data_IF_059256803332
#
_entry.id   IF_059256803332
#
_cell.length_a   1.000
_cell.length_b   1.000
_cell.length_c   1.000
_cell.angle_alpha   90.00
_cell.angle_beta   90.00
_cell.angle_gamma   90.00
#
_symmetry.space_group_name_H-M   'P 1'
#
loop_
_entity.id
_entity.type
_entity.pdbx_description
1 polymer ?
#
# COMPACT_ATOMS: atom_id res chain seq x y z
N UNK A 1 7.47 7.98 11.42
CA UNK A 1 7.27 6.36 10.97
C UNK A 1 6.18 6.55 9.80
N UNK A 2 5.84 6.21 8.88
CA UNK A 2 4.55 6.06 8.28
C UNK A 2 3.97 5.30 8.42
N UNK A 3 2.68 5.26 8.53
CA UNK A 3 1.94 4.64 9.13
C UNK A 3 1.59 3.76 7.73
N UNK A 4 1.27 2.06 7.49
CA UNK A 4 0.53 1.66 6.65
C UNK A 4 -0.56 1.69 6.16
N UNK A 5 -0.69 1.43 4.82
CA UNK A 5 -1.86 1.73 4.33
C UNK A 5 -2.64 0.86 5.06
N UNK A 6 -2.90 -0.07 5.35
CA UNK A 6 -3.00 -1.39 6.07
C UNK A 6 -3.58 -0.96 7.85
N UNK A 7 -2.77 0.07 8.22
CA UNK A 7 -3.33 0.71 9.41
C UNK A 7 -3.98 1.62 9.27
N UNK A 8 -3.88 2.45 8.52
CA UNK A 8 -4.90 3.45 8.46
C UNK A 8 -5.91 3.29 7.85
N UNK A 9 -6.32 2.01 7.63
CA UNK A 9 -7.58 1.50 6.83
C UNK A 9 -8.19 0.78 8.00
N UNK A 10 -7.66 0.16 9.11
CA UNK A 10 -8.29 -0.42 10.86
C UNK A 10 -8.11 0.95 11.36
N UNK A 11 -7.65 2.37 11.87
CA UNK A 11 -7.90 3.41 12.10
C UNK A 11 -9.49 3.65 11.87
N UNK A 12 -9.45 3.76 10.48
CA UNK A 12 -10.99 4.01 9.89
C UNK A 12 -12.12 3.27 10.31
N UNK A 13 -11.63 1.76 10.46
CA UNK A 13 -12.53 0.69 10.45
C UNK A 13 -13.06 1.16 12.17
N UNK A 14 -12.11 1.24 13.49
CA UNK A 14 -12.53 1.13 14.84
C UNK A 14 -13.03 2.94 14.67
N UNK A 15 -12.91 4.06 13.84
CA UNK A 15 -13.56 5.05 13.92
C UNK A 15 -14.95 5.25 13.72
N UNK A 16 -15.19 4.27 12.58
CA UNK A 16 -16.58 3.50 12.07
C UNK A 16 -17.23 2.61 13.12
N UNK A 17 -16.11 1.92 13.95
CA UNK A 17 -17.09 0.90 14.77
C UNK A 17 -17.66 1.88 15.86
N UNK A 18 -16.85 3.15 16.13
CA UNK A 18 -17.40 3.93 17.48
C UNK A 18 -18.81 4.19 17.50
N UNK A 19 -19.46 4.36 15.93
CA UNK A 19 -20.69 4.97 15.49
C UNK A 19 -21.74 3.97 16.17
N UNK A 20 -21.36 2.63 16.71
CA UNK A 20 -22.19 1.27 17.13
C UNK A 20 -22.55 1.80 18.74
N UNK A 21 -22.95 1.68 19.16
CA UNK A 21 -23.44 2.01 20.60
C UNK A 21 -22.78 1.80 21.69
N UNK A 22 -22.29 0.29 21.51
CA UNK A 22 -21.47 -0.62 22.44
C UNK A 22 -20.45 -0.38 22.42
N UNK A 23 -19.75 0.67 21.55
CA UNK A 23 -18.23 0.98 20.95
C UNK A 23 -17.91 2.47 21.28
N UNK A 24 -19.03 3.67 21.64
CA UNK A 24 -19.16 4.93 21.49
C UNK A 24 -17.91 5.36 22.65
N UNK A 25 -17.62 4.49 23.12
CA UNK A 25 -16.02 4.67 24.68
C UNK A 25 -15.18 4.75 23.87
N UNK A 26 -14.89 3.98 22.70
CA UNK A 26 -13.78 4.26 22.22
C UNK A 26 -13.16 5.16 22.15
N UNK A 27 -14.53 6.29 21.42
CA UNK A 27 -14.32 7.79 20.77
C UNK A 27 -13.42 8.80 22.41
N UNK A 28 -13.75 8.09 23.14
CA UNK A 28 -14.76 9.35 24.66
C UNK A 28 -13.02 9.29 25.26
N UNK A 29 -12.37 11.05 24.93
CA UNK A 29 -11.13 11.50 25.34
C UNK A 29 -12.25 12.58 26.72
N UNK A 30 -11.82 12.33 27.89
CA UNK A 30 -12.49 13.71 28.71
C UNK A 30 -11.67 15.21 27.69
N UNK A 31 -12.06 16.37 27.97
CA UNK A 31 -11.13 17.66 27.77
C UNK A 31 -10.07 17.74 28.65
N UNK A 32 -9.67 17.11 29.46
CA UNK A 32 -8.15 17.15 29.85
C UNK A 32 -7.24 16.05 29.23
N UNK A 33 -8.35 14.90 28.83
CA UNK A 33 -6.99 13.99 27.95
C UNK A 33 -7.00 14.42 26.80
N UNK A 34 -7.76 15.51 26.09
CA UNK A 34 -8.13 16.15 24.90
C UNK A 34 -6.81 16.91 25.00
N UNK A 35 -6.64 17.87 25.61
CA UNK A 35 -5.10 18.63 26.31
C UNK A 35 -4.08 18.06 26.11
N UNK A 36 -3.96 16.79 26.68
CA UNK A 36 -2.60 15.75 26.45
C UNK A 36 -2.53 15.30 24.95
N UNK A 37 -3.70 14.70 24.44
CA UNK A 37 -3.79 14.48 22.99
C UNK A 37 -3.02 15.33 22.05
N UNK A 38 -3.53 16.39 22.01
CA UNK A 38 -3.39 17.69 21.78
C UNK A 38 -1.61 17.83 21.55
N UNK A 39 -1.05 18.02 22.95
CA UNK A 39 0.14 18.22 23.10
C UNK A 39 1.08 17.68 22.22
N UNK A 40 0.69 16.12 22.90
CA UNK A 40 1.38 15.02 21.78
C UNK A 40 1.21 15.18 20.53
N UNK A 41 0.42 15.27 19.92
CA UNK A 41 0.02 15.58 18.48
C UNK A 41 1.67 17.05 18.20
N UNK A 42 1.29 18.05 18.50
CA UNK A 42 2.02 19.10 18.50
C UNK A 42 3.90 18.62 18.58
N UNK A 43 3.89 17.75 19.46
CA UNK A 43 5.32 17.39 19.75
C UNK A 43 5.78 15.88 18.68
N UNK A 44 4.51 15.84 17.68
CA UNK A 44 4.96 14.50 16.68
C UNK A 44 5.47 13.78 17.39
N UNK A 45 5.14 12.92 18.19
CA UNK A 45 4.83 11.80 19.14
C UNK A 45 4.62 10.54 18.05
N UNK A 46 5.78 9.78 18.08
CA UNK A 46 5.93 8.13 17.81
C UNK A 46 6.64 7.40 18.89
N UNK A 47 6.80 6.20 17.99
CA UNK A 47 7.01 4.99 18.92
C UNK A 47 8.44 5.34 19.04
N UNK A 48 9.37 6.22 18.80
CA UNK A 48 10.96 6.51 18.90
C UNK A 48 11.21 7.08 20.38
N UNK A 49 10.14 8.20 21.25
CA UNK A 49 10.19 9.20 21.72
C UNK A 49 8.66 9.22 22.65
N UNK A 50 7.90 8.43 22.31
CA UNK A 50 6.66 8.70 23.40
C UNK A 50 6.98 8.27 25.00
N UNK A 51 7.71 6.84 25.17
CA UNK A 51 8.41 7.39 27.16
C UNK A 51 8.63 8.74 27.39
N UNK A 52 9.51 9.69 26.85
CA UNK A 52 10.41 10.39 27.00
C UNK A 52 9.41 11.69 27.06
N UNK A 53 8.45 11.51 26.17
CA UNK A 53 7.04 12.28 26.33
C UNK A 53 6.46 12.10 27.61
N UNK A 54 5.93 10.72 27.89
CA UNK A 54 5.27 10.73 29.08
C UNK A 54 6.08 11.03 30.27
N UNK A 55 7.43 10.64 30.57
CA UNK A 55 8.25 11.22 31.37
C UNK A 55 8.23 12.79 31.74
N UNK A 56 8.29 13.77 30.90
CA UNK A 56 7.69 15.23 30.54
C UNK A 56 6.51 15.40 31.31
N UNK A 57 5.77 14.69 31.26
CA UNK A 57 4.10 14.79 31.95
C UNK A 57 4.01 15.15 33.36
N UNK A 58 3.33 15.82 33.68
CA UNK A 58 2.98 16.21 35.73
C UNK A 58 2.36 14.78 35.67
N UNK A 59 2.26 14.57 36.97
CA UNK A 59 1.53 13.85 37.96
C UNK A 59 -0.09 13.46 37.60
N UNK A 60 -0.22 15.02 37.68
CA UNK A 60 -1.83 15.33 37.00
C UNK A 60 -2.11 14.71 35.54
N UNK A 61 -1.30 15.22 34.77
CA UNK A 61 -1.58 14.63 33.06
C UNK A 61 -1.17 13.30 33.31
N UNK A 62 -0.13 12.60 33.98
CA UNK A 62 -0.18 11.23 34.28
C UNK A 62 -1.87 9.57 34.72
N UNK A 63 -2.42 10.97 35.78
CA UNK A 63 -3.34 10.52 36.22
C UNK A 63 -4.52 10.73 35.71
N UNK A 64 -4.62 11.61 34.53
CA UNK A 64 -5.94 11.87 33.58
C UNK A 64 -5.59 10.66 32.02
N UNK A 65 -4.39 10.33 31.95
CA UNK A 65 -4.40 9.15 31.02
C UNK A 65 -4.46 7.57 31.88
N UNK A 66 -3.96 7.58 33.10
CA UNK A 66 -4.35 6.51 33.77
C UNK A 66 -5.87 6.53 33.73
N UNK A 67 -6.79 7.08 34.26
CA UNK A 67 -8.37 7.61 34.27
C UNK A 67 -9.07 7.33 32.81
N UNK A 68 -7.93 7.87 31.97
CA UNK A 68 -8.76 7.86 30.40
C UNK A 68 -8.60 6.28 29.89
N UNK A 69 -7.74 5.67 30.00
CA UNK A 69 -6.91 4.36 29.76
C UNK A 69 -8.34 3.61 30.83
N UNK A 70 -8.45 3.57 31.59
CA UNK A 70 -9.12 2.73 32.77
C UNK A 70 -7.93 1.86 33.31
N UNK A 71 -7.07 2.43 33.47
CA UNK A 71 -6.02 1.56 34.47
C UNK A 71 -6.07 1.47 35.29
N UNK A 72 -5.96 0.81 36.35
CA UNK A 72 -6.85 0.02 37.44
C UNK A 72 -4.80 0.74 38.61
N UNK A 73 -3.78 0.75 38.40
CA UNK A 73 -2.75 1.01 38.41
C UNK A 73 -1.97 2.61 37.84
N UNK A 74 -1.50 3.19 39.02
CA UNK A 74 -0.39 4.42 37.96
C UNK A 74 0.61 3.69 37.41
N UNK A 75 0.60 4.92 36.15
CA UNK A 75 1.65 4.47 35.02
C UNK A 75 3.08 4.77 35.18
N UNK A 76 3.91 3.40 35.19
CA UNK A 76 4.83 3.54 35.60
C UNK A 76 6.02 3.89 34.26
N UNK A 77 6.15 4.66 33.84
CA UNK A 77 6.68 5.21 32.67
C UNK A 77 8.04 4.51 32.34
N UNK A 78 9.00 4.08 33.33
CA UNK A 78 9.80 3.15 33.14
C UNK A 78 9.35 1.34 32.39
N UNK A 79 8.63 1.18 32.48
CA UNK A 79 8.32 -0.16 32.79
C UNK A 79 7.50 -0.46 31.62
N UNK A 80 6.93 0.24 30.81
CA UNK A 80 6.09 0.45 29.93
C UNK A 80 6.84 0.21 28.22
N UNK A 81 6.26 -0.65 28.01
CA UNK A 81 6.82 -0.65 26.53
C UNK A 81 7.00 0.87 25.01
N UNK A 82 7.41 0.58 23.88
CA UNK A 82 7.37 1.79 23.36
C UNK A 82 5.93 1.78 23.00
N UNK A 83 5.32 0.67 22.33
CA UNK A 83 4.19 0.87 22.13
C UNK A 83 3.28 0.76 23.01
N UNK A 84 3.28 0.38 23.87
CA UNK A 84 2.47 0.47 25.53
C UNK A 84 2.64 2.29 25.97
N UNK A 85 3.78 2.89 25.81
CA UNK A 85 3.57 4.20 26.08
C UNK A 85 2.79 4.97 24.72
N UNK A 86 3.08 4.82 23.66
CA UNK A 86 2.47 5.29 22.79
C UNK A 86 0.90 5.23 22.45
N UNK A 87 0.39 4.09 22.70
CA UNK A 87 -1.02 4.07 22.71
C UNK A 87 -1.63 4.47 24.38
N UNK A 88 -0.88 5.17 25.15
CA UNK A 88 -1.71 5.76 25.83
C UNK A 88 -1.85 6.94 25.87
N UNK A 89 -1.17 7.37 25.05
CA UNK A 89 -1.17 9.08 24.08
C UNK A 89 -2.48 9.41 23.03
N UNK A 90 -3.02 8.43 22.50
CA UNK A 90 -3.55 8.35 21.53
C UNK A 90 -4.98 7.81 21.89
N UNK A 91 -5.96 8.15 21.20
CA UNK A 91 -7.28 7.51 21.53
C UNK A 91 -7.98 6.13 21.24
N UNK A 92 -8.55 5.49 21.83
CA UNK A 92 -8.81 4.37 22.05
C UNK A 92 -9.30 3.16 20.71
N UNK A 93 -9.32 4.13 19.36
CA UNK A 93 -9.61 3.58 18.17
C UNK A 93 -7.95 4.15 17.45
N UNK A 94 -7.49 4.68 18.14
CA UNK A 94 -5.95 4.54 17.82
C UNK A 94 -4.82 4.02 18.52
N UNK A 95 -5.34 2.82 19.22
CA UNK A 95 -5.03 1.97 20.07
C UNK A 95 -3.87 0.43 18.89
N UNK A 96 -3.07 0.60 18.20
CA UNK A 96 -2.76 0.27 17.53
C UNK A 96 -1.76 -0.99 17.67
N UNK A 97 -1.75 -2.68 17.55
CA UNK A 97 -0.44 -3.13 17.30
C UNK A 97 0.68 -3.33 16.92
N UNK A 98 1.39 -2.38 17.20
CA UNK A 98 2.72 -1.73 16.51
C UNK A 98 4.13 -3.50 15.92
N UNK A 99 4.43 -3.74 17.14
CA UNK A 99 5.21 -5.00 16.93
C UNK A 99 4.74 -6.59 15.73
N UNK A 100 2.95 -6.24 15.74
CA UNK A 100 2.30 -7.51 15.37
C UNK A 100 2.43 -8.63 15.93
N UNK A 101 2.58 -8.72 17.05
CA UNK A 101 2.25 -9.96 18.07
C UNK A 101 0.85 -10.31 18.15
N UNK A 102 -0.05 -9.51 17.96
CA UNK A 102 -1.37 -9.76 18.09
C UNK A 102 -1.96 -9.43 19.52
N UNK A 103 -1.47 -9.18 20.15
CA UNK A 103 -1.90 -7.87 21.32
C UNK A 103 -1.50 -6.56 21.10
N UNK A 104 -2.32 -6.21 21.56
CA UNK A 104 -2.10 -4.34 22.19
C UNK A 104 -1.65 -4.39 22.90
N UNK A 105 -0.52 -3.30 23.48
CA UNK A 105 -0.21 -2.82 24.60
C UNK A 105 -0.64 -1.36 24.95
N UNK A 106 -1.61 -1.46 26.12
CA UNK A 106 -1.70 -0.16 26.72
C UNK A 106 -0.95 0.27 28.26
N UNK A 107 0.21 0.55 27.79
CA UNK A 107 0.79 0.90 29.32
C UNK A 107 1.74 -0.08 29.59
N UNK A 108 1.21 -0.92 30.81
CA UNK A 108 2.38 -2.52 30.88
C UNK A 108 0.76 -3.86 30.55
N UNK A 109 -0.57 -3.20 30.04
CA UNK A 109 -1.80 -4.20 30.10
C UNK A 109 -1.72 -4.53 28.66
N UNK A 110 -1.94 -6.00 28.54
CA UNK A 110 -1.72 -6.55 27.54
C UNK A 110 -3.40 -6.81 26.69
N UNK A 111 -4.06 -6.30 26.04
CA UNK A 111 -5.34 -6.44 25.59
C UNK A 111 -5.13 -7.00 24.29
N UNK A 112 -6.74 -7.95 23.48
CA UNK A 112 -6.99 -8.30 22.31
C UNK A 112 -7.68 -6.54 21.82
N UNK A 113 -6.93 -6.13 20.62
CA UNK A 113 -7.86 -5.40 19.93
C UNK A 113 -9.48 -5.73 19.85
N UNK A 114 -10.44 -5.02 19.66
CA UNK A 114 -11.61 -5.51 19.39
C UNK A 114 -11.91 -5.81 18.53
N UNK A 115 -11.12 -5.35 17.26
CA UNK A 115 -10.87 -5.84 15.78
C UNK A 115 -9.84 -6.64 15.69
N UNK A 116 -9.55 -7.39 15.07
CA UNK A 116 -8.31 -7.68 14.35
C UNK A 116 -7.66 -7.17 13.68
N UNK A 117 -6.21 -6.69 13.62
CA UNK A 117 -5.62 -5.45 12.82
C UNK A 117 -5.09 -6.63 11.35
N UNK A 118 -4.79 -7.68 11.72
CA UNK A 118 -4.38 -8.43 10.89
C UNK A 118 -5.40 -8.95 9.54
N UNK A 119 -7.01 -8.91 10.14
CA UNK A 119 -8.47 -9.17 9.01
C UNK A 119 -8.39 -7.91 8.14
N UNK A 120 -8.79 -8.69 6.73
CA UNK A 120 -8.58 -8.16 5.59
C UNK A 120 -10.04 -6.61 5.99
N UNK A 121 -9.57 -5.37 5.19
CA UNK A 121 -10.62 -4.22 5.58
C UNK A 121 -12.24 -4.80 5.05
N UNK A 122 -12.03 -5.48 4.11
CA UNK A 122 -13.20 -5.79 3.91
C UNK A 122 -13.73 -7.03 5.13
N UNK A 123 -13.36 -7.65 5.45
CA UNK A 123 -14.09 -8.71 6.53
C UNK A 123 -14.01 -7.43 7.77
N UNK A 124 -13.15 -6.27 7.85
CA UNK A 124 -13.97 -5.68 8.86
C UNK A 124 -15.03 -4.82 8.55
N UNK A 125 -15.00 -3.83 7.75
CA UNK A 125 -16.07 -3.75 6.89
C UNK A 125 -17.61 -4.14 6.67
N UNK A 126 -17.59 -5.54 6.37
CA UNK A 126 -18.42 -6.43 6.37
C UNK A 126 -19.21 -6.43 7.85
N UNK A 127 -18.51 -6.93 9.15
CA UNK A 127 -18.21 -7.27 10.23
C UNK A 127 -19.07 -5.75 10.97
N UNK A 128 -18.58 -4.51 10.68
CA UNK A 128 -19.02 -3.11 10.98
C UNK A 128 -20.31 -2.53 10.94
N UNK A 129 -20.17 -3.24 9.00
CA UNK A 129 -21.87 -3.32 9.09
C UNK A 129 -22.84 -3.64 9.33
N UNK A 130 -22.68 -5.13 9.38
CA UNK A 130 -23.34 -6.20 9.87
C UNK A 130 -23.70 -5.46 11.59
N UNK A 131 -23.00 -4.92 12.58
CA UNK A 131 -23.59 -4.38 13.99
C UNK A 131 -24.32 -3.18 14.12
N UNK A 132 -23.85 -2.40 12.77
CA UNK A 132 -24.31 -1.19 12.50
C UNK A 132 -26.15 -1.36 11.89
N UNK A 133 -26.15 -2.69 10.88
CA UNK A 133 -27.67 -3.08 10.43
C UNK A 133 -28.16 -4.21 11.86
N UNK A 134 -27.62 -4.42 12.53
CA UNK A 134 -28.47 -4.96 13.49
C UNK A 134 -28.73 -3.84 14.34
N UNK A 135 -27.99 -3.13 14.81
CA UNK A 135 -28.79 -2.11 15.97
C UNK A 135 -29.29 -1.01 15.34
N UNK A 136 -29.53 -0.93 14.32
CA UNK A 136 -30.81 -0.30 13.38
C UNK A 136 -31.91 -1.47 13.31
N UNK A 137 -31.79 -2.22 13.26
CA UNK A 137 -33.26 -3.35 12.99
C UNK A 137 -33.53 -3.81 14.60
N UNK A 138 -33.04 -3.17 15.77
CA UNK A 138 -33.25 -3.28 17.10
C UNK A 138 -32.65 -4.53 17.64
N UNK A 139 -31.75 -4.33 17.21
CA UNK A 139 -30.74 -5.48 18.44
C UNK A 139 -29.98 -5.09 19.86
N UNK A 140 -30.36 -5.09 20.69
CA UNK A 140 -29.62 -4.82 22.11
C UNK A 140 -28.60 -4.95 22.00
N UNK A 141 -27.82 -3.96 23.23
CA UNK A 141 -26.52 -4.27 23.32
C UNK A 141 -25.87 -5.47 23.73
N UNK A 142 -26.73 -5.89 24.61
CA UNK A 142 -26.21 -7.45 24.65
C UNK A 142 -26.10 -8.33 23.42
N UNK A 143 -26.70 -8.07 22.26
CA UNK A 143 -26.73 -8.87 21.21
C UNK A 143 -25.73 -8.62 20.38
N UNK A 144 -25.60 -6.85 20.02
CA UNK A 144 -24.04 -6.79 19.47
C UNK A 144 -23.45 -7.24 20.47
N UNK A 145 -23.30 -6.85 22.15
CA UNK A 145 -22.25 -7.48 22.15
C UNK A 145 -21.73 -9.19 22.36
N UNK A 146 -22.45 -9.83 22.77
CA UNK A 146 -22.38 -11.45 22.39
C UNK A 146 -21.89 -12.00 20.78
N UNK A 147 -22.68 -11.28 20.06
CA UNK A 147 -22.47 -11.59 18.67
C UNK A 147 -20.50 -11.10 18.22
N UNK A 148 -20.02 -10.00 18.94
CA UNK A 148 -18.83 -9.64 19.00
C UNK A 148 -18.04 -10.02 19.54
N UNK A 149 -18.19 -10.92 21.03
CA UNK A 149 -16.81 -11.79 21.75
C UNK A 149 -17.52 -12.86 20.86
N UNK A 150 -18.11 -14.06 20.58
CA UNK A 150 -18.42 -14.98 20.02
C UNK A 150 -17.72 -15.01 18.77
N UNK A 151 -17.75 -13.92 17.65
CA UNK A 151 -17.38 -13.77 16.72
C UNK A 151 -15.59 -13.47 16.60
N UNK A 152 -15.16 -12.56 17.47
CA UNK A 152 -13.42 -12.09 17.69
C UNK A 152 -12.96 -12.78 18.92
N UNK A 153 -13.78 -13.41 19.74
CA UNK A 153 -13.08 -14.01 21.12
C UNK A 153 -12.45 -15.22 20.71
N UNK A 154 -13.67 -16.02 20.07
CA UNK A 154 -12.68 -18.00 19.62
C UNK A 154 -11.65 -17.31 18.33
N UNK A 155 -11.49 -16.41 18.03
CA UNK A 155 -10.53 -16.16 17.26
C UNK A 155 -8.82 -15.23 18.47
N UNK A 156 -9.32 -14.67 18.86
CA UNK A 156 -7.48 -14.15 19.74
C UNK A 156 -7.44 -15.37 20.84
N UNK A 157 -8.33 -16.07 21.29
CA UNK A 157 -7.78 -17.25 22.25
C UNK A 157 -7.24 -18.67 21.34
N UNK A 158 -7.50 -18.52 20.21
CA UNK A 158 -6.42 -19.52 19.01
C UNK A 158 -5.12 -18.97 18.99
N UNK A 159 -4.58 -17.86 18.51
CA UNK A 159 -4.02 -17.35 18.43
C UNK A 159 -3.30 -17.02 19.55
N UNK A 160 -3.68 -16.79 20.82
CA UNK A 160 -2.91 -16.85 21.83
C UNK A 160 -2.59 -18.03 22.39
N UNK A 161 -3.15 -19.19 22.08
CA UNK A 161 -2.81 -20.36 22.42
C UNK A 161 -1.42 -21.13 21.57
N UNK A 162 -1.27 -20.43 20.25
CA UNK A 162 -0.12 -21.00 18.67
C UNK A 162 0.97 -19.81 19.82
N UNK A 163 0.56 -18.93 19.66
CA UNK A 163 1.90 -17.81 20.31
C UNK A 163 2.18 -18.02 21.97
N UNK A 164 2.10 -18.21 22.82
CA UNK A 164 2.29 -18.84 24.07
C UNK A 164 2.96 -20.64 23.50
N UNK A 165 2.37 -21.31 22.54
CA UNK A 165 3.06 -22.36 22.41
C UNK A 165 4.42 -21.92 21.36
N UNK A 166 4.45 -20.88 20.34
CA UNK A 166 5.74 -20.92 20.08
C UNK A 166 6.83 -20.02 20.76
N UNK A 167 6.16 -19.50 21.75
CA UNK A 167 6.85 -17.96 22.47
C UNK A 167 7.68 -19.34 24.22
N UNK A 168 6.77 -19.95 24.51
CA UNK A 168 7.39 -20.79 26.02
C UNK A 168 8.09 -22.61 25.74
N UNK A 169 9.18 -22.32 25.82
CA UNK A 169 10.00 -23.53 25.77
C UNK A 169 10.05 -24.69 26.17
N UNK A 170 9.05 -24.69 27.15
CA UNK A 170 8.70 -25.91 28.43
C UNK A 170 7.31 -25.94 27.60
N UNK A 171 6.50 -25.76 27.23
CA UNK A 171 4.98 -25.87 26.57
C UNK A 171 5.60 -26.85 25.33
N UNK A 172 6.84 -26.25 24.46
CA UNK A 172 7.48 -26.99 23.52
C UNK A 172 7.97 -28.38 23.92
N UNK A 173 8.49 -28.23 25.21
CA UNK A 173 9.18 -29.34 25.95
C UNK A 173 7.90 -30.66 26.16
N UNK A 174 7.01 -30.20 26.70
CA UNK A 174 6.08 -31.04 27.50
C UNK A 174 5.06 -31.68 26.39
N UNK A 175 4.55 -30.37 25.19
CA UNK A 175 3.91 -31.35 23.71
C UNK A 175 5.02 -32.44 23.36
N UNK A 176 6.30 -32.03 22.65
CA UNK A 176 7.17 -33.21 22.13
C UNK A 176 6.95 -33.86 23.00
N UNK A 177 7.03 -34.02 24.39
CA UNK A 177 7.02 -35.46 25.09
C UNK A 177 6.13 -36.14 25.06
N UNK A 178 4.63 -35.15 24.65
CA UNK A 178 3.96 -36.14 24.33
C UNK A 178 3.22 -36.36 22.96
N UNK A 179 4.46 -36.88 22.26
CA UNK A 179 4.73 -36.81 20.83
C UNK A 179 3.83 -35.73 19.58
N UNK A 180 3.48 -34.35 19.98
CA UNK A 180 2.87 -33.48 19.63
C UNK A 180 4.43 -32.92 19.30
N UNK A 181 4.87 -33.18 18.05
CA UNK A 181 6.24 -32.05 17.40
C UNK A 181 5.80 -30.66 16.71
N UNK A 182 4.37 -30.51 16.58
CA UNK A 182 4.01 -28.99 16.03
C UNK A 182 2.53 -28.76 16.37
N UNK A 183 2.53 -27.31 17.08
CA UNK A 183 1.59 -27.08 17.47
C UNK A 183 0.46 -26.24 15.96
N UNK A 184 0.01 -26.92 15.58
CA UNK A 184 -0.71 -26.23 14.11
C UNK A 184 -1.89 -25.92 14.42
N UNK A 185 -1.89 -24.59 14.71
CA UNK A 185 -3.13 -24.17 14.92
C UNK A 185 -3.05 -23.22 13.58
N UNK A 186 -3.86 -24.05 12.79
CA UNK A 186 -4.38 -22.78 11.65
C UNK A 186 -5.41 -21.17 11.93
N UNK A 187 -4.41 -20.08 12.34
CA UNK A 187 -5.04 -19.30 12.72
C UNK A 187 -6.20 -19.05 11.25
N UNK A 188 -7.44 -19.14 11.22
CA UNK A 188 -8.40 -18.71 10.71
C UNK A 188 -8.23 -17.43 9.66
N UNK A 189 -8.31 -17.99 8.45
CA UNK A 189 -8.25 -16.50 7.90
C UNK A 189 -9.52 -15.54 8.15
N UNK A 190 -9.38 -14.61 7.93
CA UNK A 190 -11.13 -13.32 8.53
C UNK A 190 -11.47 -13.57 7.23
N UNK A 191 -12.49 -14.19 6.76
CA UNK A 191 -13.08 -14.33 5.62
C UNK A 191 -14.33 -14.81 5.95
N UNK A 192 -15.72 -14.38 4.71
CA UNK A 192 -16.37 -15.28 4.86
C UNK A 192 -16.74 -16.92 5.15
N UNK A 193 -15.54 -17.46 4.82
CA UNK A 193 -15.52 -18.98 5.08
C UNK A 193 -15.23 -19.12 6.58
N UNK A 194 -14.66 -18.38 7.57
CA UNK A 194 -14.37 -18.33 9.31
C UNK A 194 -15.93 -17.99 9.51
N UNK A 195 -16.99 -17.12 9.29
CA UNK A 195 -18.23 -16.84 9.63
C UNK A 195 -19.42 -18.00 8.96
N UNK A 196 -18.49 -18.74 8.05
CA UNK A 196 -19.89 -19.69 7.79
C UNK A 196 -19.02 -21.17 8.72
N UNK A 197 -17.70 -21.39 9.15
CA UNK A 197 -17.82 -22.33 9.89
C UNK A 197 -17.93 -21.73 11.29
N UNK A 198 -18.02 -20.77 11.85
CA UNK A 198 -18.44 -20.44 13.12
C UNK A 198 -19.95 -20.76 13.08
N UNK A 199 -20.42 -20.17 12.26
CA UNK A 199 -22.75 -20.72 12.44
C UNK A 199 -22.29 -22.25 12.49
N UNK A 200 -21.71 -23.23 11.29
CA UNK A 200 -21.50 -24.27 11.51
C UNK A 200 -21.65 -25.18 12.98
N UNK A 201 -20.32 -24.22 13.64
CA UNK A 201 -19.98 -24.97 15.38
C UNK A 201 -21.07 -24.53 15.80
N UNK A 202 -21.55 -23.82 15.88
CA UNK A 202 -22.71 -23.17 16.95
C UNK A 202 -23.86 -23.92 16.39
N UNK A 203 -24.54 -24.30 15.66
CA UNK A 203 -25.45 -24.88 14.79
C UNK A 203 -25.30 -26.03 15.22
N UNK A 204 -24.07 -27.02 15.12
CA UNK A 204 -23.88 -28.26 15.86
C UNK A 204 -23.11 -28.32 16.18
N UNK A 205 -22.77 -27.96 17.59
CA UNK A 205 -21.88 -27.75 18.96
C UNK A 205 -21.30 -29.55 19.17
N UNK A 206 -20.58 -29.65 19.30
CA UNK A 206 -19.52 -30.83 19.59
C UNK A 206 -19.48 -31.23 20.76
N UNK A 207 -19.73 -32.22 21.45
CA UNK A 207 -19.07 -33.14 22.78
C UNK A 207 -19.84 -32.42 23.82
N UNK A 208 -21.07 -32.29 24.45
CA UNK A 208 -21.92 -31.29 25.29
C UNK A 208 -21.65 -29.80 25.85
N UNK A 209 -20.73 -29.08 24.40
CA UNK A 209 -20.41 -27.33 24.34
C UNK A 209 -21.84 -27.36 24.38
N UNK A 210 -21.93 -25.75 25.31
CA UNK A 210 -23.56 -25.46 25.54
C UNK A 210 -23.25 -23.93 25.17
N UNK A 211 -24.35 -23.10 24.25
CA UNK A 211 -24.77 -21.61 24.03
C UNK A 211 -25.81 -21.47 24.70
N UNK A 212 -26.10 -20.70 25.37
CA UNK A 212 -27.49 -20.10 26.18
C UNK A 212 -28.37 -19.69 24.86
N UNK A 213 -29.69 -20.12 25.15
CA UNK A 213 -30.56 -19.97 23.62
C UNK A 213 -30.79 -18.44 23.59
N UNK A 214 -30.43 -17.34 24.85
CA UNK A 214 -30.47 -16.19 24.25
C UNK A 214 -29.35 -15.77 23.46
N UNK A 215 -28.20 -16.24 23.31
CA UNK A 215 -26.87 -16.52 22.87
C UNK A 215 -27.13 -16.73 21.50
N UNK A 216 -27.63 -18.06 21.30
CA UNK A 216 -27.42 -18.57 20.36
C UNK A 216 -28.89 -17.18 19.31
N UNK A 217 -29.61 -17.09 19.59
CA UNK A 217 -30.54 -16.03 19.46
C UNK A 217 -30.07 -15.12 18.62
N UNK A 218 -29.10 -14.42 19.49
CA UNK A 218 -28.32 -13.11 19.23
C UNK A 218 -27.46 -13.63 18.12
N UNK A 219 -26.58 -14.38 17.67
CA UNK A 219 -25.93 -15.26 16.91
C UNK A 219 -26.47 -15.55 15.54
N UNK A 220 -27.87 -15.92 15.64
CA UNK A 220 -28.65 -15.99 14.28
C UNK A 220 -29.35 -14.68 13.97
N UNK A 221 -29.56 -13.67 14.65
CA UNK A 221 -29.67 -12.22 13.72
C UNK A 221 -28.62 -11.88 13.80
N UNK A 222 -27.34 -12.11 14.09
CA UNK A 222 -26.22 -11.78 13.46
C UNK A 222 -25.44 -12.39 11.84
N UNK A 223 -25.42 -13.70 12.11
CA UNK A 223 -25.53 -14.54 10.60
C UNK A 223 -26.75 -14.11 9.82
N UNK A 224 -27.97 -13.76 10.25
CA UNK A 224 -29.06 -13.53 8.83
C UNK A 224 -28.31 -12.01 8.42
N UNK A 225 -27.85 -11.25 9.31
CA UNK A 225 -27.46 -9.82 8.91
C UNK A 225 -26.37 -9.58 8.15
N UNK A 226 -25.23 -10.34 8.84
CA UNK A 226 -24.30 -10.77 7.63
C UNK A 226 -24.20 -11.35 6.07
N UNK A 227 -24.96 -11.90 5.67
CA UNK A 227 -25.14 -12.68 5.50
C UNK A 227 -25.60 -11.65 4.20
N UNK A 228 -26.94 -11.21 4.17
CA UNK A 228 -27.35 -9.61 3.80
C UNK A 228 -26.76 -9.02 3.47
N UNK A 229 -25.27 -8.24 4.52
CA UNK A 229 -24.73 -6.92 3.89
C UNK A 229 -23.32 -7.72 3.22
N UNK A 230 -22.90 -8.84 3.26
CA UNK A 230 -22.11 -9.73 2.07
C UNK A 230 -22.42 -9.92 1.21
N UNK A 231 -23.90 -9.97 0.95
CA UNK A 231 -24.21 -10.10 -0.48
C UNK A 231 -24.54 -8.76 -0.85
N UNK A 232 -25.00 -7.16 -0.45
CA UNK A 232 -24.84 -6.37 -0.82
C UNK A 232 -23.34 -5.54 -1.11
N UNK A 233 -22.58 -6.06 -0.73
CA UNK A 233 -21.13 -5.61 -0.42
C UNK A 233 -20.51 -5.96 -1.91
N UNK A 234 -20.74 -7.16 -2.53
CA UNK A 234 -20.62 -8.38 -3.84
C UNK A 234 -21.10 -7.66 -4.83
N UNK A 235 -22.66 -7.28 -4.56
CA UNK A 235 -22.92 -6.60 -5.54
C UNK A 235 -22.78 -5.05 -6.06
N UNK A 236 -21.84 -3.84 -4.87
CA UNK A 236 -21.70 -2.94 -4.78
C UNK A 236 -20.73 -3.16 -5.76
N UNK A 237 -19.91 -3.98 -5.20
CA UNK A 237 -17.99 -4.38 -5.81
C UNK A 237 -18.18 -4.44 -7.25
N UNK A 238 -19.01 -5.73 -7.61
CA UNK A 238 -19.75 -5.72 -9.28
C UNK A 238 -19.93 -4.53 -9.91
N UNK A 239 -20.77 -3.45 -9.37
CA UNK A 239 -20.99 -2.64 -9.79
C UNK A 239 -19.80 -1.21 -10.10
N UNK A 240 -19.11 -1.28 -9.10
CA UNK A 240 -18.09 -0.36 -9.55
C UNK A 240 -17.10 -1.01 -10.38
N UNK A 241 -17.02 -2.02 -10.05
CA UNK A 241 -15.92 -2.77 -11.27
C UNK A 241 -16.51 -2.89 -12.45
N UNK A 242 -17.45 -2.84 -12.82
CA UNK A 242 -18.21 -2.72 -14.10
C UNK A 242 -18.25 -0.97 -14.57
N UNK A 243 -18.41 -0.13 -13.78
CA UNK A 243 -18.06 1.15 -13.98
C UNK A 243 -16.89 1.87 -14.24
N UNK A 244 -15.52 1.25 -13.93
CA UNK A 244 -14.29 1.31 -14.03
C UNK A 244 -13.76 0.92 -15.12
N UNK A 245 -14.58 -0.25 -15.85
CA UNK A 245 -14.62 -1.24 -17.05
C UNK A 245 -15.13 -0.02 -17.86
N UNK A 246 -16.23 0.45 -18.24
CA UNK A 246 -17.04 1.00 -18.82
C UNK A 246 -16.00 2.46 -19.02
N UNK A 247 -15.67 3.04 -17.88
CA UNK A 247 -14.80 4.36 -18.31
C UNK A 247 -13.44 4.02 -19.18
N UNK A 248 -12.71 2.95 -18.25
CA UNK A 248 -11.40 2.62 -19.65
C UNK A 248 -11.94 2.35 -21.07
N UNK A 249 -13.01 1.12 -21.11
CA UNK A 249 -13.75 1.41 -22.61
C UNK A 249 -13.75 2.65 -23.62
N UNK A 250 -14.40 3.64 -22.40
CA UNK A 250 -14.89 4.98 -23.32
C UNK A 250 -13.65 5.96 -23.23
N UNK A 251 -12.48 5.55 -22.26
CA UNK A 251 -11.35 6.19 -22.23
C UNK A 251 -10.23 5.52 -23.65
N UNK A 252 -10.39 4.21 -24.03
CA UNK A 252 -9.62 3.69 -25.27
C UNK A 252 -10.58 4.28 -26.40
N UNK A 253 -11.67 3.76 -26.27
CA UNK A 253 -12.29 4.50 -27.76
C UNK A 253 -11.91 6.02 -28.19
N UNK A 254 -11.75 7.14 -26.69
CA UNK A 254 -11.96 8.08 -27.57
C UNK A 254 -10.21 8.47 -27.64
N UNK A 255 -9.14 7.45 -27.27
CA UNK A 255 -7.61 7.49 -27.32
C UNK A 255 -7.70 6.84 -28.86
N UNK A 256 -8.18 6.16 -29.15
CA UNK A 256 -8.36 5.12 -30.96
C UNK A 256 -8.83 6.20 -31.81
N UNK A 257 -9.44 7.67 -31.22
CA UNK A 257 -9.90 8.39 -32.15
C UNK A 257 -9.02 9.35 -32.48
N UNK A 258 -8.32 9.76 -31.31
CA UNK A 258 -7.47 10.74 -31.08
C UNK A 258 -6.03 10.67 -32.02
N UNK A 259 -5.80 9.50 -31.25
CA UNK A 259 -4.09 9.32 -31.86
C UNK A 259 -3.67 9.81 -33.19
N UNK A 260 -4.67 8.63 -34.02
CA UNK A 260 -4.29 9.25 -35.78
C UNK A 260 -4.53 10.55 -36.28
N UNK A 261 -5.30 11.12 -35.31
CA UNK A 261 -5.08 12.61 -35.82
C UNK A 261 -4.02 13.29 -35.19
N UNK A 262 -3.39 13.31 -33.82
CA UNK A 262 -2.25 13.45 -33.49
C UNK A 262 -1.04 12.97 -34.11
N UNK A 263 -1.18 11.78 -34.57
CA UNK A 263 0.41 11.12 -35.68
C UNK A 263 0.40 11.90 -36.59
N UNK A 264 -1.27 12.26 -37.37
CA UNK A 264 -0.58 12.81 -38.70
C UNK A 264 -0.59 14.22 -38.64
N UNK A 265 -0.76 15.19 -37.67
CA UNK A 265 -0.09 16.47 -36.99
C UNK A 265 1.17 16.66 -37.02
N UNK A 266 1.80 15.03 -35.93
CA UNK A 266 3.15 15.51 -35.82
C UNK A 266 4.11 14.89 -37.08
N UNK A 267 3.59 14.30 -37.79
CA UNK A 267 4.42 13.41 -39.05
C UNK A 267 3.95 15.12 -40.14
N UNK A 268 3.54 16.06 -39.95
CA UNK A 268 3.15 17.28 -40.84
C UNK A 268 4.25 17.98 -40.14
N UNK A 269 4.45 18.12 -39.12
CA UNK A 269 5.17 19.33 -38.42
C UNK A 269 6.48 18.80 -38.40
N UNK A 270 6.97 16.93 -38.07
CA UNK A 270 8.16 16.55 -38.71
C UNK A 270 8.61 16.60 -39.83
N UNK A 271 8.03 17.12 -40.84
CA UNK A 271 8.64 17.25 -42.42
C UNK A 271 9.04 18.78 -42.61
N UNK A 272 8.66 19.70 -41.44
CA UNK A 272 8.94 21.31 -41.38
C UNK A 272 10.17 20.90 -41.48
N UNK A 273 11.61 22.09 -41.92
CA UNK A 273 12.42 22.05 -41.28
C UNK A 273 11.97 22.90 -39.84
N UNK A 274 12.49 22.70 -38.96
CA UNK A 274 12.38 23.04 -37.68
C UNK A 274 12.40 25.10 -37.78
N UNK A 275 13.65 25.18 -38.36
CA UNK A 275 13.68 26.77 -38.34
C UNK A 275 12.51 27.21 -39.26
N UNK A 276 11.79 26.55 -39.81
CA UNK A 276 10.46 27.04 -40.45
C UNK A 276 9.26 27.28 -39.88
N UNK A 277 8.94 26.47 -38.57
CA UNK A 277 8.16 26.37 -37.70
C UNK A 277 7.86 27.87 -36.92
N UNK A 278 6.86 28.44 -36.95
CA UNK A 278 6.24 28.87 -35.98
C UNK A 278 6.15 29.22 -34.08
N UNK A 279 6.17 30.04 -33.58
CA UNK A 279 6.35 29.59 -32.16
C UNK A 279 5.02 28.93 -31.85
N UNK A 280 3.42 29.10 -32.51
CA UNK A 280 2.73 27.80 -31.95
C UNK A 280 2.96 26.68 -32.51
N UNK A 281 3.17 26.56 -33.72
CA UNK A 281 3.96 24.93 -34.40
C UNK A 281 4.71 24.32 -33.98
N UNK A 282 6.18 25.19 -33.10
CA UNK A 282 6.90 24.44 -32.12
C UNK A 282 6.27 24.24 -30.99
N UNK A 283 5.64 25.10 -30.24
CA UNK A 283 5.27 24.70 -28.72
C UNK A 283 4.10 22.89 -29.44
N UNK A 284 3.24 23.21 -30.10
CA UNK A 284 2.58 22.06 -30.91
C UNK A 284 3.23 20.92 -30.87
N UNK A 285 4.22 21.07 -31.66
CA UNK A 285 5.69 20.17 -31.77
C UNK A 285 5.93 19.43 -31.02
N UNK A 286 6.12 20.31 -29.85
CA UNK A 286 7.21 20.20 -28.62
C UNK A 286 6.18 19.27 -27.66
N UNK A 287 4.78 19.41 -27.43
CA UNK A 287 3.85 18.93 -26.55
C UNK A 287 3.77 17.38 -27.47
N UNK A 288 3.34 17.23 -28.62
CA UNK A 288 3.38 16.20 -29.36
C UNK A 288 4.67 15.22 -29.05
N UNK A 289 5.77 15.59 -29.14
CA UNK A 289 6.75 14.63 -29.20
C UNK A 289 7.03 14.42 -27.56
N UNK A 290 6.92 14.80 -26.50
CA UNK A 290 6.77 15.03 -24.85
C UNK A 290 6.05 14.22 -24.95
N UNK A 291 4.88 13.91 -25.45
CA UNK A 291 3.97 12.44 -24.86
C UNK A 291 4.04 11.41 -25.96
N UNK A 292 4.59 11.49 -26.26
CA UNK A 292 5.07 10.05 -27.17
C UNK A 292 6.26 9.10 -27.18
N UNK A 293 5.73 7.83 -27.24
CA UNK A 293 7.09 7.10 -27.20
C UNK A 293 8.17 7.04 -28.47
N UNK A 294 9.44 6.98 -28.35
CA UNK A 294 10.70 6.79 -29.51
C UNK A 294 10.29 5.20 -29.44
N UNK A 295 9.54 4.98 -31.12
CA UNK A 295 9.07 3.79 -31.63
C UNK A 295 10.70 2.52 -31.67
N UNK A 296 11.61 3.58 -31.94
CA UNK A 296 13.30 2.45 -31.70
C UNK A 296 13.53 2.37 -30.48
N UNK A 297 13.06 2.34 -29.35
CA UNK A 297 13.43 2.10 -28.07
C UNK A 297 12.44 1.03 -27.49
N UNK A 298 12.79 0.10 -26.68
CA UNK A 298 11.75 -0.87 -25.82
C UNK A 298 10.54 -0.12 -25.17
N UNK A 299 10.24 -0.89 -24.70
CA UNK A 299 8.89 -0.66 -23.50
C UNK A 299 9.16 -0.13 -22.41
N UNK A 300 10.61 -0.75 -21.70
CA UNK A 300 11.63 -0.35 -20.86
C UNK A 300 12.09 0.42 -21.21
N UNK A 301 13.49 0.50 -22.19
CA UNK A 301 14.01 2.00 -22.22
C UNK A 301 12.84 3.16 -22.44
N UNK A 302 12.26 3.01 -23.05
CA UNK A 302 10.86 4.57 -23.17
C UNK A 302 10.73 4.77 -21.18
N UNK A 303 10.12 3.41 -20.69
CA UNK A 303 9.36 3.74 -19.29
C UNK A 303 10.89 4.67 -18.64
N UNK A 304 12.19 4.05 -18.72
CA UNK A 304 13.43 4.57 -18.01
C UNK A 304 13.32 6.25 -18.48
N UNK A 305 13.34 6.05 -19.98
CA UNK A 305 13.49 7.60 -20.71
C UNK A 305 12.10 8.76 -19.79
N UNK A 306 10.93 8.43 -19.91
CA UNK A 306 9.69 8.81 -18.89
C UNK A 306 10.45 9.63 -17.89
N UNK A 307 11.11 8.63 -16.94
CA UNK A 307 11.49 8.56 -15.63
C UNK A 307 12.70 9.97 -15.80
N UNK A 308 13.35 9.87 -16.46
CA UNK A 308 14.47 10.84 -16.20
C UNK A 308 14.14 12.38 -16.97
N UNK A 309 12.72 12.05 -17.67
CA UNK A 309 12.38 13.58 -17.78
C UNK A 309 11.60 14.34 -16.62
N UNK A 310 10.89 13.63 -15.54
CA UNK A 310 10.53 13.92 -14.29
C UNK A 310 10.84 15.19 -14.27
N UNK A 311 10.34 16.22 -13.93
CA UNK A 311 10.20 17.85 -13.31
C UNK A 311 11.02 18.59 -14.98
N UNK A 312 10.89 17.70 -16.03
CA UNK A 312 10.65 18.87 -17.29
C UNK A 312 9.52 19.61 -17.74
N UNK A 313 9.92 20.49 -18.17
CA UNK A 313 8.48 21.37 -19.45
C UNK A 313 8.52 20.53 -20.07
N UNK A 314 7.00 20.41 -21.02
CA UNK A 314 6.83 19.72 -22.18
C UNK A 314 7.36 20.34 -23.25
N UNK A 315 7.85 21.54 -23.43
CA UNK A 315 8.60 22.48 -24.18
C UNK A 315 10.27 21.06 -24.02
N UNK A 316 11.13 21.21 -23.10
CA UNK A 316 12.05 20.85 -22.56
C UNK A 316 11.93 19.13 -23.08
N UNK A 317 11.08 18.27 -22.81
CA UNK A 317 10.73 17.14 -22.91
C UNK A 317 10.59 17.18 -24.74
N UNK A 318 9.96 17.47 -25.49
CA UNK A 318 9.64 17.24 -26.47
C UNK A 318 11.19 17.39 -27.34
N UNK A 319 11.85 18.78 -27.01
CA UNK A 319 13.36 18.89 -27.13
C UNK A 319 14.53 17.85 -27.01
N UNK A 320 14.08 17.41 -25.84
CA UNK A 320 15.26 16.27 -25.50
C UNK A 320 14.86 15.21 -26.33
N UNK A 321 13.56 14.59 -26.52
CA UNK A 321 13.22 13.54 -27.37
C UNK A 321 13.46 13.79 -28.85
N UNK A 322 13.31 15.19 -29.72
CA UNK A 322 13.79 15.35 -30.87
C UNK A 322 15.09 14.89 -30.97
N UNK A 323 16.24 15.55 -29.95
CA UNK A 323 17.87 15.14 -30.53
C UNK A 323 17.72 13.73 -29.88
N UNK A 324 17.10 13.17 -29.20
CA UNK A 324 17.32 11.11 -29.28
C UNK A 324 16.86 10.68 -30.48
N UNK A 325 15.72 11.43 -30.89
CA UNK A 325 15.35 10.69 -32.54
C UNK A 325 16.00 11.03 -33.40
N UNK A 326 16.43 12.39 -33.66
CA UNK A 326 17.39 12.32 -34.58
C UNK A 326 18.57 12.27 -34.39
N UNK A 327 19.55 11.54 -33.20
CA UNK A 327 20.42 10.78 -33.32
C UNK A 327 20.32 9.34 -33.39
N UNK A 328 19.41 8.82 -33.08
CA UNK A 328 19.18 7.51 -33.44
C UNK A 328 18.47 7.45 -34.82
N UNK A 329 17.90 8.14 -35.41
CA UNK A 329 16.93 7.74 -36.96
C UNK A 329 17.91 8.39 -37.84
N UNK A 330 18.51 9.02 -37.83
CA UNK A 330 19.53 10.39 -38.41
C UNK A 330 20.57 9.38 -39.41
N UNK A 331 21.27 8.71 -39.69
CA UNK A 331 22.70 8.10 -40.13
C UNK A 331 23.56 9.88 -40.59
N UNK A 332 23.47 10.96 -39.74
CA UNK A 332 24.51 11.87 -40.19
C UNK A 332 25.59 11.27 -39.98
N UNK A 333 26.58 11.05 -41.10
CA UNK A 333 27.91 10.45 -41.47
C UNK A 333 28.57 12.12 -41.63
N UNK A 334 29.75 12.17 -41.31
CA UNK A 334 30.85 12.60 -41.68
C UNK A 334 31.64 11.60 -43.06
N UNK A 335 31.62 11.95 -43.89
CA UNK A 335 32.69 11.55 -44.89
C UNK A 335 34.29 11.69 -44.49
N UNK A 336 35.02 10.52 -45.26
CA UNK A 336 36.61 11.19 -45.17
C UNK A 336 36.89 12.74 -44.89
N UNK A 337 36.20 13.33 -45.95
CA UNK A 337 36.42 14.77 -46.38
C UNK A 337 35.60 15.78 -45.45
N UNK A 338 34.75 15.55 -44.11
CA UNK A 338 34.47 15.81 -43.14
C UNK A 338 33.08 16.61 -43.48
N UNK A 339 32.33 16.17 -44.71
CA UNK A 339 30.93 16.44 -45.32
C UNK A 339 29.88 15.75 -44.85
N UNK A 340 29.06 16.38 -43.91
CA UNK A 340 27.94 15.88 -43.38
C UNK A 340 27.06 15.41 -44.75
N UNK A 341 26.99 13.78 -44.63
CA UNK A 341 26.16 12.88 -45.56
C UNK A 341 24.98 12.92 -44.82
N UNK A 342 23.78 12.86 -45.43
CA UNK A 342 23.01 12.57 -44.66
C UNK A 342 22.17 10.94 -45.08
N UNK A 343 22.73 9.93 -44.39
CA UNK A 343 22.19 8.75 -44.76
C UNK A 343 20.50 8.41 -44.58
N UNK A 344 20.21 6.90 -45.03
CA UNK A 344 18.72 6.74 -44.75
C UNK A 344 17.95 7.04 -43.31
N UNK A 345 16.89 7.54 -43.01
CA UNK A 345 16.54 6.90 -41.51
C UNK A 345 16.05 5.69 -41.21
N UNK A 346 16.39 5.41 -40.35
CA UNK A 346 16.27 3.78 -39.69
C UNK A 346 15.69 3.75 -38.26
N UNK A 347 14.37 3.65 -38.58
CA UNK A 347 13.33 3.40 -37.31
C UNK A 347 13.28 1.84 -36.95
N UNK A 348 14.03 0.76 -36.98
CA UNK A 348 14.39 -0.34 -36.93
C UNK A 348 14.78 -0.33 -35.29
N UNK A 349 13.43 -0.93 -34.56
CA UNK A 349 13.88 -1.46 -32.84
C UNK A 349 15.50 -1.56 -32.75
N UNK A 350 16.31 -0.73 -31.91
CA UNK A 350 17.55 -0.80 -31.20
C UNK A 350 17.50 -1.98 -30.07
N UNK A 351 18.49 -3.12 -30.01
CA UNK A 351 18.79 -3.59 -29.13
C UNK A 351 19.32 -2.58 -28.00
N UNK A 352 19.00 -3.04 -26.44
CA UNK A 352 20.00 -2.44 -25.62
C UNK A 352 21.00 -1.99 -25.43
N UNK A 353 22.09 -2.68 -26.13
CA UNK A 353 23.67 -2.59 -26.23
C UNK A 353 23.74 -1.76 -26.93
N UNK A 354 23.00 -1.67 -28.30
CA UNK A 354 23.72 -0.35 -29.37
C UNK A 354 22.68 1.05 -28.71
N UNK A 355 21.44 1.08 -28.04
CA UNK A 355 21.04 2.13 -27.57
C UNK A 355 21.78 2.88 -26.55
N UNK A 356 22.59 2.13 -25.32
CA UNK A 356 23.55 2.03 -24.60
C UNK A 356 25.09 2.62 -25.34
N UNK A 357 25.18 1.72 -26.20
CA UNK A 357 26.54 2.65 -26.74
C UNK A 357 26.47 3.40 -27.84
N UNK A 358 25.42 3.72 -28.35
CA UNK A 358 25.01 4.90 -29.20
C UNK A 358 25.06 6.32 -28.21
N UNK A 359 24.31 5.76 -27.25
CA UNK A 359 24.05 7.34 -26.27
C UNK A 359 25.24 7.67 -25.54
N UNK A 360 26.25 6.96 -25.28
CA UNK A 360 27.15 6.97 -24.02
C UNK A 360 28.28 7.57 -25.68
N UNK A 361 28.78 7.50 -26.73
CA UNK A 361 28.92 7.84 -27.78
C UNK A 361 28.65 9.41 -28.18
N UNK A 362 27.31 9.53 -28.01
CA UNK A 362 26.72 10.69 -28.33
C UNK A 362 27.42 11.54 -27.28
N UNK A 363 26.93 11.46 -25.97
CA UNK A 363 27.42 11.72 -24.65
C UNK A 363 29.29 12.25 -25.15
N UNK A 364 29.86 11.21 -25.11
CA UNK A 364 31.06 11.81 -25.39
C UNK A 364 31.96 12.70 -26.15
N UNK A 365 31.04 12.49 -27.47
CA UNK A 365 31.31 13.52 -28.60
C UNK A 365 30.83 14.97 -28.37
N UNK A 366 29.79 15.23 -27.29
CA UNK A 366 29.09 16.37 -27.28
C UNK A 366 30.13 16.85 -26.56
N UNK A 367 30.88 16.70 -25.47
CA UNK A 367 31.79 16.69 -24.63
C UNK A 367 32.96 17.46 -25.09
N UNK A 368 34.03 16.44 -26.18
CA UNK A 368 34.56 16.63 -26.93
C UNK A 368 35.02 18.25 -28.13
N UNK A 369 33.63 18.35 -28.48
CA UNK A 369 33.00 19.22 -29.03
C UNK A 369 33.21 20.58 -28.55
N UNK A 370 33.58 20.66 -27.11
CA UNK A 370 33.04 21.60 -26.33
C UNK A 370 31.32 22.61 -26.70
N UNK A 371 30.61 21.52 -26.67
CA UNK A 371 29.09 21.51 -26.40
C UNK A 371 29.10 22.34 -25.33
N UNK A 372 27.94 23.13 -25.23
CA UNK A 372 26.91 24.00 -23.84
C UNK A 372 26.14 23.59 -24.06
N UNK A 373 25.52 22.54 -22.85
CA UNK A 373 24.01 21.77 -22.59
C UNK A 373 23.00 22.65 -22.03
N UNK A 374 22.51 23.62 -22.96
CA UNK A 374 21.99 24.75 -22.43
C UNK A 374 20.21 24.55 -21.59
N UNK A 375 19.91 23.63 -21.86
CA UNK A 375 18.39 22.57 -21.36
C UNK A 375 19.12 21.33 -20.58
N UNK A 376 19.71 21.23 -20.08
CA UNK A 376 20.26 19.64 -19.28
C UNK A 376 19.80 18.77 -20.00
N UNK A 377 20.07 18.29 -21.36
CA UNK A 377 19.96 17.01 -22.15
C UNK A 377 20.89 16.01 -21.45
N UNK A 378 22.31 16.46 -21.13
CA UNK A 378 23.41 15.66 -21.40
C UNK A 378 23.01 14.84 -19.52
N UNK A 379 22.19 15.52 -18.84
CA UNK A 379 22.23 15.16 -17.33
C UNK A 379 21.03 13.79 -17.66
N UNK A 380 19.77 14.69 -18.48
CA UNK A 380 18.83 13.47 -18.57
C UNK A 380 19.25 12.85 -19.27
N UNK A 381 20.11 12.54 -19.94
CA UNK A 381 20.85 10.92 -20.42
C UNK A 381 21.76 10.65 -19.84
N UNK A 382 22.02 11.18 -18.90
CA UNK A 382 23.23 10.54 -17.68
C UNK A 382 22.12 9.48 -17.32
N UNK A 383 21.15 10.40 -16.53
CA UNK A 383 19.71 9.20 -15.73
C UNK A 383 18.91 8.12 -16.23
N UNK A 384 18.82 8.37 -17.88
CA UNK A 384 18.52 7.23 -18.58
C UNK A 384 19.02 6.41 -18.85
N UNK A 385 20.53 6.39 -18.97
CA UNK A 385 21.42 5.77 -19.00
C UNK A 385 21.73 4.55 -17.71
N UNK A 386 21.93 5.31 -16.70
CA UNK A 386 22.05 4.85 -15.28
C UNK A 386 20.61 3.52 -15.35
N UNK A 387 19.28 4.71 -15.24
CA UNK A 387 17.99 4.07 -14.90
C UNK A 387 18.09 2.17 -15.86
N UNK A 388 18.35 3.06 -17.30
CA UNK A 388 18.00 1.60 -18.10
C UNK A 388 19.10 0.57 -18.12
N UNK A 389 20.78 1.22 -17.43
CA UNK A 389 21.31 -0.54 -17.31
C UNK A 389 21.43 -0.81 -15.91
N UNK A 390 20.96 0.13 -14.73
CA UNK A 390 20.56 -0.61 -13.25
C UNK A 390 19.45 -1.67 -13.41
N UNK A 391 18.34 -2.02 -14.26
CA UNK A 391 17.39 -2.60 -14.00
C UNK A 391 17.98 -4.17 -14.36
N UNK A 392 19.11 -4.44 -15.32
CA UNK A 392 19.78 -5.52 -15.91
C UNK A 392 20.32 -6.36 -14.75
N UNK A 393 21.78 -5.35 -13.91
CA UNK A 393 21.73 -5.87 -13.02
C UNK A 393 20.63 -6.44 -11.84
N UNK A 394 19.62 -5.97 -11.99
CA UNK A 394 18.73 -6.51 -10.42
C UNK A 394 17.64 -7.74 -11.54
N UNK A 395 17.63 -7.95 -12.57
CA UNK A 395 17.21 -8.71 -13.42
C UNK A 395 18.11 -9.84 -13.40
N UNK A 396 19.69 -9.94 -13.33
CA UNK A 396 20.56 -10.49 -13.95
C UNK A 396 20.73 -11.26 -12.47
N UNK A 397 20.86 -10.83 -11.33
CA UNK A 397 20.86 -10.96 -9.84
C UNK A 397 19.20 -12.04 -9.27
N UNK A 398 18.19 -11.27 -9.94
CA UNK A 398 17.00 -12.25 -9.67
C UNK A 398 17.02 -14.08 -10.19
N UNK A 399 17.57 -13.39 -11.53
CA UNK A 399 17.25 -14.61 -12.57
C UNK A 399 18.73 -15.72 -11.67
N UNK A 400 20.10 -15.24 -11.33
CA UNK A 400 20.71 -16.02 -10.47
C UNK A 400 20.26 -16.26 -8.95
N UNK A 401 19.35 -15.41 -8.69
CA UNK A 401 18.85 -15.93 -7.26
C UNK A 401 17.61 -17.21 -7.26
N UNK A 402 16.84 -17.01 -8.55
CA UNK A 402 15.85 -17.95 -9.00
C UNK A 402 16.65 -19.60 -9.43
N UNK A 403 18.03 -19.74 -10.09
CA UNK A 403 18.73 -20.80 -10.84
C UNK A 403 19.04 -21.52 -9.79
N UNK A 404 19.80 -21.12 -8.77
CA UNK A 404 19.75 -21.12 -7.30
C UNK A 404 18.75 -21.81 -6.44
N UNK A 405 18.55 -21.55 -6.03
CA UNK A 405 16.49 -21.77 -5.74
C UNK A 405 16.06 -23.00 -6.41
N UNK A 406 16.16 -22.98 -7.59
CA UNK A 406 15.29 -24.46 -8.60
C UNK A 406 16.67 -25.84 -8.34
N UNK A 407 17.68 -25.24 -8.20
CA UNK A 407 19.29 -26.25 -7.98
C UNK A 407 18.38 -26.44 -6.54
N UNK A 408 18.35 -25.89 -5.55
CA UNK A 408 18.34 -26.69 -4.15
C UNK A 408 16.90 -27.69 -4.19
N UNK A 409 15.97 -27.09 -4.69
CA UNK A 409 15.11 -28.09 -4.97
C UNK A 409 15.28 -29.57 -5.75
N UNK A 410 15.84 -29.65 -6.48
CA UNK A 410 15.99 -30.66 -6.75
C UNK A 410 17.77 -31.94 -6.99
N UNK A 411 17.72 -31.28 -5.84
CA UNK A 411 18.73 -32.11 -4.71
C UNK A 411 18.15 -32.06 -3.29
#
# INVERSE_FOLDING_TARGET
MQISQNMQSYIQDLKSLSEVTNFKNLNKGDKAFELIYQKAQDAKIDLSNAKEFLSSLSDRELSTIQKNKSLADPINVANVSQEGAYNLLVHGYEDIDYNGDGVTEIGITKSFGILPQEASHEFREKFINTLKEMEKNGASEFDIGVSTIITLGSFSLMKTAKQQYDEDPAMQALMKEHGVDKFIVKTPTFDDNYIAQLKDKLEHPKGGAYISPEAMKSMQFFFKTYDKVSQNYDKNLAKANQEVQQKAETTKVALEKTIPKHESRYETLLKMNFDNMNEVERAEFSHLSANRPLEFLSDEANKALAKSLEGKSDEEKGQIKSIISLEFTTSIKMNDKGNIIHGARDFSKKNHDEVVSKLNKFIDNFYKGGGVDTIGTIDVLKDFLTLYTDDKQTQKVQNATLKDLLQKQSA
#
